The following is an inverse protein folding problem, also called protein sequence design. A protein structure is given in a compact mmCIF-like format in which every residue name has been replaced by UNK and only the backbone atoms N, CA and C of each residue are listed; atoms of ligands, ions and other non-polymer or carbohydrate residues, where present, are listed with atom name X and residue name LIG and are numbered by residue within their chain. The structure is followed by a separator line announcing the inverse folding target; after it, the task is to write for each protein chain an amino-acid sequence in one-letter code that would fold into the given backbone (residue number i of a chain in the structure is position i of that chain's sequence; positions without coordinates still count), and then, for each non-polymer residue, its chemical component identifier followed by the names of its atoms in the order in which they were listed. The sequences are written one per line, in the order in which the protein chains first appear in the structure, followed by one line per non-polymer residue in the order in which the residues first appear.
data_IF_043646087577
#
_entry.id   IF_043646087577
#
_cell.length_a   1.000
_cell.length_b   1.000
_cell.length_c   1.000
_cell.angle_alpha   90.00
_cell.angle_beta   90.00
_cell.angle_gamma   90.00
#
_symmetry.space_group_name_H-M   'P 1'
#
loop_
_entity.id
_entity.type
_entity.pdbx_description
1 polymer ?
#
# COMPACT_ATOMS: atom_id res chain seq x y z
N UNK A 1 4.54 -33.34 -13.95
CA UNK A 1 4.56 -32.11 -13.14
C UNK A 1 5.35 -32.06 -12.44
N UNK A 2 5.68 -30.58 -11.88
CA UNK A 2 6.90 -29.87 -10.97
C UNK A 2 6.09 -29.75 -9.85
N UNK A 3 6.00 -30.92 -9.05
CA UNK A 3 5.62 -31.46 -7.92
C UNK A 3 5.91 -30.43 -6.40
N UNK A 4 7.06 -30.01 -7.11
CA UNK A 4 7.77 -29.52 -5.95
C UNK A 4 8.79 -28.25 -6.40
N UNK A 5 8.70 -26.65 -5.27
CA UNK A 5 9.28 -25.88 -5.42
C UNK A 5 10.32 -25.47 -4.44
N UNK A 6 11.84 -26.10 -5.38
CA UNK A 6 13.42 -26.01 -4.19
C UNK A 6 13.46 -24.39 -4.02
N UNK A 7 14.41 -24.34 -3.11
CA UNK A 7 15.57 -22.95 -3.63
C UNK A 7 15.12 -22.38 -4.10
N UNK A 8 16.18 -22.62 -4.81
CA UNK A 8 16.48 -22.26 -6.57
C UNK A 8 15.16 -21.88 -7.48
N UNK A 9 14.47 -22.25 -7.61
CA UNK A 9 13.18 -22.29 -7.97
C UNK A 9 12.20 -21.21 -7.42
N UNK A 10 12.34 -21.07 -6.47
CA UNK A 10 11.53 -20.07 -5.62
C UNK A 10 12.37 -18.70 -5.64
N UNK A 11 13.69 -18.71 -5.70
CA UNK A 11 14.20 -17.43 -6.45
C UNK A 11 13.70 -17.03 -7.37
N UNK A 12 14.25 -17.71 -8.28
CA UNK A 12 13.49 -17.72 -9.30
C UNK A 12 11.81 -16.74 -9.99
N UNK A 13 11.06 -17.36 -9.02
CA UNK A 13 9.96 -16.70 -8.66
C UNK A 13 9.93 -15.47 -8.37
N UNK A 14 10.89 -15.05 -7.32
CA UNK A 14 10.81 -14.07 -6.35
C UNK A 14 11.58 -12.47 -7.49
N UNK A 15 12.35 -13.29 -8.38
CA UNK A 15 13.11 -12.69 -9.49
C UNK A 15 12.10 -12.12 -10.40
N UNK A 16 11.44 -12.77 -10.91
CA UNK A 16 10.74 -12.79 -11.73
C UNK A 16 9.54 -11.91 -11.59
N UNK A 17 8.82 -12.34 -10.32
CA UNK A 17 7.59 -10.89 -9.84
C UNK A 17 8.28 -9.93 -9.63
N UNK A 18 9.91 -9.54 -9.58
CA UNK A 18 10.85 -8.09 -8.94
C UNK A 18 10.39 -7.61 -10.12
N UNK A 19 10.65 -8.29 -11.16
CA UNK A 19 11.22 -7.56 -12.50
C UNK A 19 9.64 -7.60 -12.87
N UNK A 20 8.35 -7.96 -13.08
CA UNK A 20 7.55 -7.55 -13.44
C UNK A 20 6.93 -6.00 -12.83
N UNK A 21 7.23 -6.13 -11.38
CA UNK A 21 6.72 -4.89 -10.86
C UNK A 21 7.56 -3.97 -11.04
N UNK A 22 8.84 -4.25 -11.22
CA UNK A 22 10.23 -3.30 -12.00
C UNK A 22 9.55 -2.27 -13.33
N UNK A 23 8.40 -3.11 -13.77
CA UNK A 23 8.42 -2.54 -15.21
C UNK A 23 6.97 -1.85 -15.07
N UNK A 24 6.74 -1.65 -13.65
CA UNK A 24 4.84 -1.22 -13.59
C UNK A 24 4.93 -0.07 -12.53
N UNK A 25 6.27 0.18 -12.12
CA UNK A 25 6.76 1.22 -11.06
C UNK A 25 5.62 2.74 -11.43
N UNK A 26 5.87 3.08 -12.30
CA UNK A 26 4.93 4.58 -13.00
C UNK A 26 3.47 3.85 -13.07
N UNK A 27 3.23 3.01 -13.36
CA UNK A 27 1.72 2.64 -13.73
C UNK A 27 1.15 2.79 -11.93
N UNK A 28 1.81 1.57 -11.45
CA UNK A 28 1.51 1.80 -9.62
C UNK A 28 1.35 2.92 -8.86
N UNK A 29 2.79 3.88 -9.46
CA UNK A 29 2.72 5.22 -8.43
C UNK A 29 1.52 6.26 -8.96
N UNK A 30 1.19 6.06 -10.54
CA UNK A 30 0.01 6.69 -10.79
C UNK A 30 -1.46 6.42 -9.81
N UNK A 31 -1.41 5.36 -9.95
CA UNK A 31 -2.69 5.10 -9.10
C UNK A 31 -2.50 4.97 -7.64
N UNK A 32 -1.41 5.52 -7.01
CA UNK A 32 -1.62 5.81 -5.60
C UNK A 32 -2.68 6.99 -5.11
N UNK A 33 -3.55 6.19 -4.74
CA UNK A 33 -4.48 7.70 -3.92
C UNK A 33 -4.79 7.66 -2.37
N UNK A 34 -4.38 6.62 -1.94
CA UNK A 34 -4.68 6.02 -0.56
C UNK A 34 -3.88 5.53 0.17
N UNK A 35 -3.33 5.82 1.96
CA UNK A 35 -4.16 6.91 2.06
C UNK A 35 -3.50 8.37 1.63
N UNK A 36 -2.70 8.32 1.31
CA UNK A 36 -1.92 9.79 1.12
C UNK A 36 -1.52 9.67 -0.34
N UNK A 37 -1.73 10.74 -1.36
CA UNK A 37 -2.11 10.69 -3.09
C UNK A 37 -0.05 10.99 -2.99
N UNK A 38 0.54 10.28 -2.36
CA UNK A 38 2.17 11.27 -2.34
C UNK A 38 2.93 10.03 -3.72
N UNK A 39 2.21 9.66 -4.93
CA UNK A 39 2.86 8.87 -5.69
C UNK A 39 3.83 7.73 -5.47
N UNK A 40 4.44 7.00 -4.49
CA UNK A 40 5.33 6.40 -3.80
C UNK A 40 4.99 5.23 -4.40
N UNK A 41 4.16 4.59 -4.04
CA UNK A 41 3.78 2.97 -3.39
C UNK A 41 4.62 1.91 -4.32
N UNK A 42 4.28 2.14 -5.63
CA UNK A 42 5.19 1.05 -7.04
C UNK A 42 6.95 1.43 -6.32
N UNK A 43 6.82 2.57 -6.85
CA UNK A 43 8.47 2.45 -5.82
C UNK A 43 8.74 1.98 -4.30
N UNK A 44 8.22 2.25 -3.09
CA UNK A 44 8.44 1.48 -2.01
C UNK A 44 8.22 -0.34 -2.49
N UNK A 45 7.25 -0.78 -2.55
CA UNK A 45 7.07 -2.39 -2.93
C UNK A 45 8.55 -2.44 -3.54
N UNK A 46 8.53 -1.89 -5.03
CA UNK A 46 9.91 -2.90 -5.72
C UNK A 46 11.29 -2.71 -4.84
N UNK A 47 11.15 -1.19 -3.65
CA UNK A 47 12.44 -1.07 -3.32
C UNK A 47 12.77 -2.25 -2.06
N UNK A 48 11.61 -2.35 -1.69
CA UNK A 48 11.47 -3.61 -1.09
C UNK A 48 12.18 -5.08 -1.32
N UNK A 49 11.06 -5.42 -2.44
CA UNK A 49 11.77 -6.78 -3.09
C UNK A 49 12.73 -6.81 -3.56
N UNK A 50 13.64 -5.48 -4.22
CA UNK A 50 14.83 -5.34 -4.22
C UNK A 50 15.82 -5.61 -3.35
N UNK A 51 15.61 -5.18 -1.96
CA UNK A 51 16.02 -6.15 -0.92
C UNK A 51 15.84 -7.11 -0.41
N UNK A 52 14.59 -7.71 -0.62
CA UNK A 52 14.50 -9.17 -0.24
C UNK A 52 15.42 -9.94 -1.37
N UNK A 53 15.38 -9.64 -2.61
CA UNK A 53 16.27 -10.41 -3.56
C UNK A 53 17.90 -10.32 -3.33
N UNK A 54 18.33 -9.55 -2.65
CA UNK A 54 19.44 -9.44 -2.53
C UNK A 54 20.15 -9.97 -1.05
N UNK A 55 19.04 -10.16 -0.22
CA UNK A 55 19.27 -11.61 0.61
C UNK A 55 19.08 -13.33 0.43
N UNK A 56 17.58 -13.04 -0.86
CA UNK A 56 17.32 -14.45 -1.04
C UNK A 56 18.58 -14.88 -2.19
N UNK A 57 19.51 -14.37 -2.28
CA UNK A 57 20.25 -14.80 -3.31
C UNK A 57 21.36 -15.50 -2.80
N UNK A 58 21.99 -14.98 -1.29
CA UNK A 58 23.05 -15.23 -0.64
C UNK A 58 22.54 -16.57 0.52
N UNK A 59 21.26 -17.29 0.00
CA UNK A 59 21.30 -17.72 1.00
C UNK A 59 21.12 -19.55 0.75
N UNK A 60 21.03 -20.69 1.40
CA UNK A 60 21.03 -22.01 1.21
C UNK A 60 19.83 -22.26 0.25
N UNK A 61 20.38 -23.18 -1.00
CA UNK A 61 19.59 -23.40 -2.02
C UNK A 61 18.26 -24.16 -1.50
N UNK A 62 17.68 -23.90 -0.72
CA UNK A 62 16.37 -24.81 0.47
C UNK A 62 15.34 -24.25 0.04
N UNK A 63 13.98 -24.01 0.17
CA UNK A 63 12.75 -22.91 0.30
C UNK A 63 12.59 -22.41 1.60
N UNK A 64 12.47 -23.32 2.67
CA UNK A 64 12.46 -22.32 4.10
C UNK A 64 13.94 -20.99 3.64
N UNK A 65 15.04 -21.66 3.70
CA UNK A 65 16.21 -20.59 3.69
C UNK A 65 16.02 -19.54 3.12
N UNK A 66 15.50 -19.63 1.61
CA UNK A 66 15.27 -18.53 0.37
C UNK A 66 14.49 -17.68 0.84
N UNK A 67 13.19 -18.25 1.38
CA UNK A 67 12.16 -17.55 2.16
C UNK A 67 12.61 -16.71 3.05
N UNK A 68 13.16 -17.28 4.50
CA UNK A 68 13.51 -16.74 5.15
C UNK A 68 14.65 -15.80 4.89
N UNK A 69 15.33 -15.66 4.03
CA UNK A 69 16.43 -14.63 3.90
C UNK A 69 15.81 -13.54 2.93
N UNK A 70 15.09 -13.67 2.05
CA UNK A 70 14.09 -13.03 1.35
C UNK A 70 12.72 -11.83 2.73
N UNK A 71 12.30 -12.86 3.15
CA UNK A 71 11.76 -11.79 4.58
C UNK A 71 12.12 -11.31 5.02
N UNK A 72 13.92 -11.12 6.04
CA UNK A 72 14.33 -10.91 6.22
C UNK A 72 14.69 -9.20 5.76
N UNK A 73 15.57 -10.08 4.35
CA UNK A 73 15.22 -8.13 3.63
C UNK A 73 14.23 -7.54 3.40
N UNK A 74 13.50 -8.17 2.71
CA UNK A 74 11.96 -7.24 2.70
C UNK A 74 11.70 -6.22 4.00
N UNK A 75 11.71 -6.99 5.06
CA UNK A 75 11.95 -6.51 6.57
C UNK A 75 12.89 -5.06 6.64
N UNK A 76 14.00 -5.17 6.05
CA UNK A 76 14.89 -4.22 6.21
C UNK A 76 15.14 -3.11 5.25
N UNK A 77 14.36 -3.60 3.86
CA UNK A 77 14.43 -2.83 2.81
C UNK A 77 12.60 -2.50 2.92
N UNK A 78 12.44 -2.15 3.70
CA UNK A 78 10.40 -2.08 3.72
C UNK A 78 10.71 -0.43 3.99
N UNK A 79 9.45 0.37 3.03
CA UNK A 79 9.20 1.41 2.91
C UNK A 79 8.07 1.90 3.05
N UNK A 80 8.08 2.91 3.10
CA UNK A 80 6.43 3.20 3.16
C UNK A 80 5.43 2.05 3.60
N UNK A 81 3.78 2.59 3.63
CA UNK A 81 2.87 1.62 4.30
C UNK A 81 2.79 0.15 3.74
N UNK A 82 3.32 0.02 2.25
CA UNK A 82 3.39 -0.44 1.05
C UNK A 82 4.38 -1.35 1.02
N UNK A 83 5.48 -1.27 1.57
CA UNK A 83 6.93 -1.99 1.60
C UNK A 83 6.63 -2.40 2.84
N UNK A 84 6.37 -2.16 3.97
CA UNK A 84 6.30 -2.22 5.14
C UNK A 84 4.69 -3.52 5.37
N UNK A 85 3.88 -3.59 4.74
CA UNK A 85 2.92 -4.70 4.03
C UNK A 85 3.04 -5.91 3.71
N UNK A 86 4.28 -5.65 2.40
CA UNK A 86 4.81 -6.19 1.59
C UNK A 86 6.00 -7.48 2.58
N UNK A 87 6.72 -6.38 3.32
CA UNK A 87 7.58 -7.45 4.12
C UNK A 87 6.83 -8.99 5.39
N UNK A 88 5.89 -8.32 5.68
CA UNK A 88 4.46 -8.95 6.38
C UNK A 88 4.13 -9.77 5.34
N UNK A 89 3.75 -9.88 4.47
CA UNK A 89 3.41 -11.06 3.05
C UNK A 89 4.79 -12.09 2.99
N UNK A 90 6.07 -11.55 3.09
CA UNK A 90 7.25 -12.27 2.92
C UNK A 90 7.28 -13.27 4.06
N UNK A 91 6.92 -11.94 5.36
CA UNK A 91 6.88 -13.02 6.43
C UNK A 91 6.23 -14.14 6.46
N UNK A 92 4.78 -13.74 6.18
CA UNK A 92 4.23 -15.02 5.92
C UNK A 92 4.68 -16.99 4.96
N UNK A 93 4.90 -16.07 4.29
CA UNK A 93 6.11 -17.06 3.22
C UNK A 93 7.57 -17.97 4.01
N UNK A 94 8.06 -16.61 4.86
CA UNK A 94 8.89 -17.73 5.63
C UNK A 94 8.47 -18.32 6.55
N UNK A 95 7.11 -17.93 7.30
CA UNK A 95 6.91 -18.87 8.17
C UNK A 95 6.19 -20.39 8.18
N UNK A 96 5.06 -20.34 6.64
CA UNK A 96 5.14 -21.54 6.26
C UNK A 96 5.86 -22.10 5.64
N UNK A 97 7.26 -21.91 5.42
CA UNK A 97 8.25 -22.44 4.40
C UNK A 97 9.30 -23.23 5.54
N UNK A 98 9.14 -22.77 6.88
CA UNK A 98 10.32 -22.79 8.14
C UNK A 98 10.92 -24.32 8.08
N UNK A 99 11.73 -24.71 8.16
CA UNK A 99 12.77 -25.89 7.64
C UNK A 99 12.23 -26.95 6.83
N UNK A 100 11.94 -26.41 5.74
CA UNK A 100 11.49 -27.09 4.47
C UNK A 100 12.32 -26.96 3.54
N UNK A 101 12.78 -28.28 2.39
CA UNK A 101 13.66 -28.05 1.33
C UNK A 101 12.65 -27.39 0.41
N UNK A 102 11.64 -27.80 0.01
CA UNK A 102 11.00 -27.69 -1.09
C UNK A 102 9.41 -27.35 -0.61
N UNK A 103 8.93 -26.17 -1.33
CA UNK A 103 7.69 -26.21 -1.04
C UNK A 103 6.54 -26.72 -2.09
N UNK A 104 5.30 -27.26 -1.46
CA UNK A 104 4.14 -27.85 -1.79
C UNK A 104 2.95 -26.76 -2.28
N UNK A 105 1.88 -27.29 -2.55
CA UNK A 105 0.63 -26.40 -3.27
C UNK A 105 0.28 -25.93 -1.71
N UNK A 106 0.41 -27.42 -0.84
CA UNK A 106 -0.59 -26.94 0.44
C UNK A 106 0.25 -25.52 1.27
N UNK A 107 1.34 -25.89 1.44
CA UNK A 107 2.50 -24.88 1.77
C UNK A 107 2.46 -23.21 1.41
N UNK A 108 2.31 -23.32 -0.04
CA UNK A 108 1.93 -22.56 -0.47
C UNK A 108 0.12 -22.02 0.11
N UNK A 109 -0.57 -22.40 -0.15
CA UNK A 109 -1.92 -21.59 0.40
C UNK A 109 -1.76 -21.84 2.28
N UNK A 110 -0.79 -22.32 2.66
CA UNK A 110 -0.75 -22.08 3.99
C UNK A 110 -0.10 -20.89 4.06
N UNK A 111 1.12 -20.15 3.17
CA UNK A 111 1.97 -18.96 3.19
C UNK A 111 0.87 -17.88 2.56
N UNK A 112 -0.08 -17.98 2.29
CA UNK A 112 -0.93 -16.69 1.25
C UNK A 112 -2.20 -16.32 3.07
N UNK A 113 -2.43 -17.53 4.02
CA UNK A 113 -3.19 -17.65 4.97
C UNK A 113 -2.63 -16.62 6.33
N UNK A 114 -1.00 -17.11 6.53
CA UNK A 114 -0.14 -16.66 6.99
C UNK A 114 0.13 -15.45 6.69
N UNK A 115 0.50 -15.09 5.44
CA UNK A 115 0.65 -13.85 5.43
C UNK A 115 -0.44 -12.47 5.55
N UNK A 116 -1.68 -13.18 5.11
CA UNK A 116 -3.06 -12.30 5.93
C UNK A 116 -2.96 -12.05 7.23
N UNK A 117 -2.76 -13.38 7.64
CA UNK A 117 -2.58 -12.52 9.21
C UNK A 117 -1.37 -12.11 9.69
N UNK A 118 -0.47 -11.82 9.37
CA UNK A 118 0.26 -10.88 9.48
C UNK A 118 0.42 -9.31 8.79
N UNK A 119 -0.10 -9.45 7.80
CA UNK A 119 -0.23 -8.27 7.46
C UNK A 119 -1.64 -6.99 7.78
N UNK A 120 -2.53 -8.21 8.23
CA UNK A 120 -3.46 -7.42 9.07
C UNK A 120 -3.62 -7.30 10.94
N UNK A 121 -2.55 -7.55 11.31
CA UNK A 121 -2.23 -7.68 12.45
C UNK A 121 -0.97 -6.29 12.54
N UNK A 122 -0.05 -5.91 11.35
CA UNK A 122 0.78 -5.00 10.99
C UNK A 122 0.21 -3.91 11.55
N UNK A 123 -1.01 -3.05 10.58
CA UNK A 123 -2.25 -2.31 10.25
C UNK A 123 -2.91 -2.33 11.22
N UNK A 124 -2.88 -1.14 12.45
CA UNK A 124 -3.80 -0.58 13.20
C UNK A 124 -5.08 -0.48 13.03
N UNK A 125 -5.43 0.06 11.88
CA UNK A 125 -6.85 0.22 11.25
C UNK A 125 -6.86 -0.19 9.84
N UNK A 126 -7.04 -1.61 9.67
CA UNK A 126 -7.06 -1.87 8.20
C UNK A 126 -8.68 -1.29 7.78
N UNK A 127 -8.29 -0.78 6.60
CA UNK A 127 -9.31 -0.05 5.49
C UNK A 127 -9.95 -1.19 4.39
N UNK A 128 -11.41 -1.16 4.42
CA UNK A 128 -11.72 -1.59 2.80
C UNK A 128 -11.06 -1.16 1.79
N UNK A 129 -10.73 -2.28 0.60
CA UNK A 129 -10.54 -1.81 -0.56
C UNK A 129 -9.36 -1.49 -0.71
N UNK A 130 -8.33 -1.87 -0.16
CA UNK A 130 -6.39 -2.16 -0.06
C UNK A 130 -5.89 -3.28 -0.22
N UNK A 131 -4.80 -3.11 -0.36
CA UNK A 131 -3.84 -4.09 -0.55
C UNK A 131 -4.14 -6.15 0.52
N UNK A 132 -4.70 -4.88 1.71
CA UNK A 132 -4.84 -6.21 2.76
C UNK A 132 -5.94 -7.01 2.59
N UNK A 133 -7.30 -6.05 1.91
CA UNK A 133 -8.49 -6.58 1.55
C UNK A 133 -8.41 -7.98 0.14
N UNK A 134 -7.35 -7.30 -0.76
CA UNK A 134 -7.29 -8.08 -1.92
C UNK A 134 -6.61 -9.28 -1.82
N UNK A 135 -5.01 -9.03 -0.62
CA UNK A 135 -4.57 -10.01 -0.12
C UNK A 135 -5.36 -11.66 0.44
N UNK A 136 -6.70 -10.94 1.37
CA UNK A 136 -7.31 -11.49 2.20
C UNK A 136 -8.39 -12.76 0.63
N UNK A 137 -8.72 -11.70 -0.32
CA UNK A 137 -9.62 -12.36 -1.35
C UNK A 137 -9.06 -13.50 -2.19
N UNK A 138 -7.64 -13.35 -2.32
CA UNK A 138 -6.55 -14.28 -2.90
C UNK A 138 -6.47 -15.37 -1.80
N UNK A 139 -5.91 -15.10 -0.47
CA UNK A 139 -5.86 -15.91 0.36
C UNK A 139 -7.14 -17.17 0.10
N UNK A 140 -8.17 -16.29 0.37
CA UNK A 140 -9.45 -17.43 0.54
C UNK A 140 -9.54 -18.56 -0.77
N UNK A 141 -9.21 -17.72 -1.87
CA UNK A 141 -9.71 -18.48 -2.65
C UNK A 141 -8.51 -19.54 -3.26
N UNK A 142 -7.31 -19.81 -2.85
CA UNK A 142 -6.10 -20.32 -2.20
C UNK A 142 -6.28 -21.12 -1.49
N UNK A 143 -6.94 -20.91 -0.60
CA UNK A 143 -7.24 -22.22 0.20
C UNK A 143 -8.02 -23.19 0.51
N UNK A 144 -9.62 -22.97 -0.64
CA UNK A 144 -9.77 -23.86 -1.32
C UNK A 144 -9.33 -24.60 -2.36
N UNK A 145 -8.21 -24.37 -2.65
CA UNK A 145 -7.85 -24.99 -4.15
C UNK A 145 -6.88 -26.10 -3.59
N UNK A 146 -6.91 -27.60 -4.12
CA UNK A 146 -5.85 -28.32 -3.78
C UNK A 146 -5.45 -28.69 -4.78
N UNK A 147 -4.31 -28.12 -5.44
CA UNK A 147 -3.12 -27.99 -6.21
C UNK A 147 -1.42 -28.17 -6.33
N UNK A 148 -0.54 -28.03 -7.13
CA UNK A 148 0.93 -28.26 -6.87
C UNK A 148 0.82 -26.74 -6.88
N UNK A 149 2.32 -26.28 -6.47
CA UNK A 149 2.35 -25.10 -6.10
C UNK A 149 2.19 -24.13 -7.64
N UNK A 150 2.36 -24.70 -8.52
CA UNK A 150 1.75 -23.22 -9.77
C UNK A 150 0.51 -23.69 -10.38
N UNK A 151 -0.21 -24.54 -9.54
CA UNK A 151 -1.83 -24.21 -9.67
C UNK A 151 -2.63 -23.85 -8.20
N UNK A 152 -1.62 -23.53 -7.40
CA UNK A 152 -1.69 -22.66 -6.76
C UNK A 152 -1.91 -21.12 -7.15
N UNK A 153 -0.60 -20.31 -7.51
CA UNK A 153 -0.25 -19.55 -8.14
C UNK A 153 -1.34 -18.60 -9.33
N UNK A 154 -1.76 -19.84 -10.18
CA UNK A 154 -2.55 -19.59 -10.67
C UNK A 154 -3.80 -19.20 -10.55
N UNK A 155 -4.54 -19.67 -9.56
CA UNK A 155 -5.54 -19.52 -8.58
C UNK A 155 -5.38 -18.06 -8.02
N UNK A 156 -4.29 -17.90 -7.26
CA UNK A 156 -4.12 -16.52 -6.52
C UNK A 156 -3.95 -15.48 -7.81
N UNK A 157 -3.20 -15.48 -8.72
CA UNK A 157 -3.90 -14.69 -10.27
C UNK A 157 -5.01 -14.45 -10.67
N UNK A 158 -5.84 -15.21 -11.02
CA UNK A 158 -7.00 -15.08 -11.37
C UNK A 158 -7.47 -14.64 -10.54
N UNK A 159 -7.77 -15.31 -8.70
CA UNK A 159 -8.50 -14.32 -7.93
C UNK A 159 -8.28 -12.71 -7.36
N UNK A 160 -6.87 -12.44 -7.83
CA UNK A 160 -5.96 -11.21 -7.95
C UNK A 160 -6.88 -10.31 -8.74
N UNK A 161 -6.98 -10.41 -9.57
CA UNK A 161 -7.91 -9.51 -10.53
C UNK A 161 -9.21 -9.20 -10.66
N UNK A 162 -9.49 -10.11 -9.71
CA UNK A 162 -11.33 -9.55 -9.40
C UNK A 162 -11.14 -8.69 -7.86
N UNK A 163 -10.16 -9.14 -7.07
CA UNK A 163 -9.71 -8.52 -5.84
C UNK A 163 -9.33 -7.09 -6.38
N UNK A 164 -8.59 -6.72 -7.33
CA UNK A 164 -7.92 -5.67 -7.24
C UNK A 164 -8.98 -4.48 -8.16
N UNK A 165 -10.10 -5.17 -8.78
CA UNK A 165 -11.09 -4.66 -9.51
C UNK A 165 -12.27 -4.09 -8.43
N UNK A 166 -12.08 -4.73 -7.36
CA UNK A 166 -13.51 -4.48 -6.05
C UNK A 166 -12.49 -3.37 -5.66
N UNK A 167 -11.35 -2.80 -5.31
CA UNK A 167 -10.64 -1.93 -4.80
C UNK A 167 -11.46 -0.99 -4.69
N UNK A 168 -11.72 -0.25 -6.05
CA UNK A 168 -11.79 0.48 -6.39
C UNK A 168 -13.57 1.24 -6.23
N UNK A 169 -14.12 0.47 -5.78
CA UNK A 169 -15.51 -0.09 -5.07
C UNK A 169 -15.75 -0.41 -3.55
N UNK A 170 -14.74 -0.70 -2.94
CA UNK A 170 -14.63 -0.83 -1.50
C UNK A 170 -13.98 0.57 -1.24
N UNK A 171 -13.34 1.15 -1.32
CA UNK A 171 -12.63 2.27 -0.88
C UNK A 171 -12.88 3.39 -1.39
N UNK A 172 -13.29 4.92 -0.62
CA UNK A 172 -14.18 6.08 -0.95
C UNK A 172 -12.82 6.61 -1.84
N UNK A 173 -11.66 7.00 -1.41
CA UNK A 173 -10.31 7.71 -2.28
C UNK A 173 -10.55 6.86 -3.82
N UNK A 174 -10.31 5.75 -3.76
CA UNK A 174 -9.90 5.24 -5.05
C UNK A 174 -11.52 5.11 -5.77
N UNK A 175 -12.49 5.37 -5.17
CA UNK A 175 -13.81 5.51 -5.88
C UNK A 175 -13.94 6.81 -6.93
N UNK A 176 -13.29 8.13 -5.66
CA UNK A 176 -13.29 9.32 -5.82
C UNK A 176 -12.57 9.60 -6.86
N UNK A 177 -11.60 9.15 -7.01
CA UNK A 177 -10.50 9.13 -8.49
C UNK A 177 -10.77 8.07 -9.11
N UNK A 178 -11.69 7.22 -9.02
CA UNK A 178 -11.87 6.23 -10.42
C UNK A 178 -10.77 4.93 -10.75
N UNK A 179 -9.96 5.03 -9.52
CA UNK A 179 -8.59 4.03 -9.53
C UNK A 179 -9.01 2.65 -8.99
N UNK A 180 -8.43 1.81 -9.12
CA UNK A 180 -7.80 0.85 -8.37
C UNK A 180 -7.08 1.17 -7.46
N UNK A 181 -6.92 0.17 -5.83
CA UNK A 181 -5.76 0.85 -5.11
C UNK A 181 -4.80 0.29 -5.74
N UNK A 182 -3.88 0.91 -5.54
CA UNK A 182 -2.15 1.15 -5.78
C UNK A 182 -1.59 -0.04 -5.45
N UNK A 183 -1.26 -0.71 -3.85
CA UNK A 183 -0.61 -1.65 -3.41
C UNK A 183 -1.33 -2.60 -3.83
N UNK A 184 -2.64 -2.97 -4.11
CA UNK A 184 -3.55 -4.63 -4.75
C UNK A 184 -3.27 -4.59 -6.30
N UNK A 185 -2.68 -3.49 -7.15
CA UNK A 185 -2.42 -3.57 -8.19
C UNK A 185 -0.90 -4.17 -8.27
N UNK A 186 0.06 -3.57 -7.33
CA UNK A 186 1.24 -3.79 -7.20
C UNK A 186 1.51 -5.26 -6.58
N UNK A 187 0.88 -5.92 -5.93
CA UNK A 187 0.52 -7.14 -5.60
C UNK A 187 -0.08 -8.19 -6.56
N UNK A 188 -0.60 -8.18 -7.25
CA UNK A 188 -1.23 -8.55 -8.28
C UNK A 188 -0.41 -9.04 -9.14
N UNK A 189 0.81 -7.59 -9.43
CA UNK A 189 1.79 -7.77 -10.89
C UNK A 189 3.36 -8.65 -10.12
N UNK A 190 3.52 -8.97 -8.54
CA UNK A 190 4.31 -9.71 -8.22
C UNK A 190 3.63 -11.22 -8.91
N UNK A 191 2.50 -11.40 -7.93
CA UNK A 191 1.59 -12.87 -8.10
C UNK A 191 2.15 -13.02 -9.88
N UNK A 192 1.40 -12.22 -10.93
CA UNK A 192 1.51 -12.35 -12.77
C UNK A 192 2.82 -13.00 -13.03
N UNK A 193 3.92 -11.68 -12.52
CA UNK A 193 5.05 -11.75 -13.01
C UNK A 193 5.96 -13.56 -12.49
N UNK A 194 5.28 -13.80 -10.94
CA UNK A 194 5.88 -15.28 -10.19
C UNK A 194 5.24 -16.14 -11.39
N UNK A 195 3.97 -16.32 -11.71
CA UNK A 195 3.32 -17.17 -12.99
C UNK A 195 4.22 -17.09 -14.28
N UNK A 196 3.92 -15.73 -14.78
CA UNK A 196 4.61 -16.12 -16.13
C UNK A 196 6.17 -16.78 -16.24
N UNK A 197 6.84 -16.73 -14.95
CA UNK A 197 8.06 -18.14 -14.76
C UNK A 197 7.40 -18.79 -14.83
N UNK A 198 6.59 -19.47 -14.06
CA UNK A 198 5.74 -20.91 -13.97
C UNK A 198 5.75 -21.89 -14.93
N UNK A 199 5.54 -20.55 -15.73
CA UNK A 199 4.38 -20.62 -17.52
C UNK A 199 5.67 -20.77 -18.44
N UNK A 200 7.07 -20.64 -18.19
CA UNK A 200 7.93 -20.42 -19.21
C UNK A 200 7.58 -18.82 -19.94
N UNK A 201 6.73 -17.81 -19.51
CA UNK A 201 6.54 -16.66 -19.94
C UNK A 201 7.34 -15.70 -19.77
N UNK A 202 8.33 -15.96 -19.05
CA UNK A 202 8.71 -14.09 -18.56
C UNK A 202 10.04 -13.90 -19.52
N UNK A 203 10.34 -14.49 -20.90
CA UNK A 203 11.04 -14.05 -21.24
C UNK A 203 10.30 -13.20 -22.88
N UNK A 204 8.50 -14.00 -22.85
CA UNK A 204 8.14 -13.01 -23.73
C UNK A 204 7.45 -12.00 -23.30
N UNK A 205 7.56 -11.64 -22.11
CA UNK A 205 6.69 -10.17 -21.45
C UNK A 205 7.86 -9.57 -21.84
N UNK A 206 9.88 -9.84 -21.27
CA UNK A 206 10.28 -8.98 -21.86
C UNK A 206 10.65 -8.25 -23.46
N UNK A 207 9.97 -9.09 -24.58
CA UNK A 207 9.82 -8.91 -25.35
C UNK A 207 8.71 -8.37 -26.07
N UNK A 208 7.15 -8.09 -25.71
CA UNK A 208 6.45 -7.61 -25.91
C UNK A 208 6.07 -5.86 -25.88
N UNK A 209 7.15 -5.38 -25.23
CA UNK A 209 6.38 -3.95 -24.73
C UNK A 209 7.13 -2.92 -25.71
N UNK A 210 7.13 -2.71 -26.90
CA UNK A 210 7.12 -2.01 -27.94
C UNK A 210 6.35 -1.26 -28.37
N UNK A 211 5.01 -1.39 -27.71
CA UNK A 211 3.99 -0.21 -27.74
C UNK A 211 2.88 -0.68 -26.51
N UNK A 212 3.40 0.85 -25.60
CA UNK A 212 2.78 1.15 -24.76
C UNK A 212 1.38 1.97 -25.19
N UNK A 213 0.38 1.38 -24.92
CA UNK A 213 -0.63 1.26 -24.68
C UNK A 213 -1.05 2.70 -24.19
N UNK A 214 -1.34 3.88 -24.59
CA UNK A 214 -1.12 5.17 -23.90
C UNK A 214 -2.22 4.77 -22.77
N UNK A 215 -1.92 4.67 -21.25
CA UNK A 215 -3.46 4.99 -20.76
C UNK A 215 -3.88 6.62 -20.62
N UNK A 216 -4.75 6.61 -21.70
CA UNK A 216 -6.15 7.21 -21.56
C UNK A 216 -6.02 7.96 -20.21
N UNK A 217 -5.27 9.41 -20.40
CA UNK A 217 -5.98 10.44 -19.56
C UNK A 217 -7.52 10.06 -19.32
N UNK A 218 -8.24 9.78 -18.50
CA UNK A 218 -9.56 10.22 -18.53
C UNK A 218 -9.82 11.25 -17.94
N UNK A 219 -10.54 11.87 -18.96
CA UNK A 219 -11.30 13.22 -18.84
C UNK A 219 -11.69 13.89 -16.65
N UNK A 220 -11.24 14.70 -16.71
CA UNK A 220 -11.51 14.51 -14.87
C UNK A 220 -13.07 14.73 -14.86
N UNK A 221 -13.79 13.31 -14.08
CA UNK A 221 -14.72 13.80 -13.44
C UNK A 221 -14.62 15.28 -12.21
N UNK A 222 -15.53 15.94 -12.56
CA UNK A 222 -15.89 16.63 -11.48
C UNK A 222 -16.19 15.66 -10.55
N UNK A 223 -15.09 15.87 -9.54
CA UNK A 223 -16.01 15.05 -8.17
C UNK A 223 -17.01 14.95 -7.51
N UNK A 224 -18.21 14.23 -8.02
CA UNK A 224 -19.10 14.59 -7.18
C UNK A 224 -19.31 13.89 -5.69
N UNK A 225 -19.07 15.16 -4.80
CA UNK A 225 -19.22 15.05 -3.44
C UNK A 225 -20.57 13.64 -3.65
N UNK A 226 -19.90 12.40 -2.88
CA UNK A 226 -20.68 11.73 -2.54
C UNK A 226 -20.82 11.80 -1.34
N UNK A 227 -21.77 10.92 -0.85
CA UNK A 227 -22.46 10.75 1.13
C UNK A 227 -21.27 10.32 2.13
N UNK A 228 -21.11 10.87 2.93
CA UNK A 228 -20.31 10.86 4.06
C UNK A 228 -20.19 9.30 4.37
N UNK A 229 -18.81 9.03 4.05
CA UNK A 229 -18.45 7.86 5.04
C UNK A 229 -16.86 8.37 5.63
N UNK A 230 -16.57 7.89 7.15
CA UNK A 230 -15.61 8.16 7.66
C UNK A 230 -14.57 7.56 7.19
N UNK A 231 -13.73 8.45 6.47
CA UNK A 231 -12.41 8.34 5.65
C UNK A 231 -11.75 8.76 6.11
N UNK A 232 -10.53 7.39 6.54
CA UNK A 232 -9.31 8.42 7.29
C UNK A 232 -8.77 9.16 7.20
N UNK A 233 -9.01 10.01 8.02
CA UNK A 233 -7.98 11.71 7.26
C UNK A 233 -6.66 11.24 7.73
N UNK A 234 -5.93 11.22 6.92
CA UNK A 234 -4.57 11.08 7.08
C UNK A 234 -3.81 12.58 7.83
N UNK A 235 -3.73 12.26 9.67
CA UNK A 235 -3.34 13.25 10.27
C UNK A 235 -1.85 13.38 10.45
N UNK A 236 -0.87 14.11 9.52
CA UNK A 236 -0.01 14.50 9.66
C UNK A 236 0.99 14.65 8.79
N UNK A 237 1.60 15.98 8.80
CA UNK A 237 2.66 16.06 8.02
C UNK A 237 4.07 15.47 7.16
N UNK A 238 4.22 14.81 8.01
CA UNK A 238 5.46 13.76 7.83
C UNK A 238 5.32 12.29 8.14
N UNK A 239 5.79 11.90 7.05
CA UNK A 239 6.50 10.30 7.56
C UNK A 239 7.72 10.21 7.66
N UNK A 240 7.97 9.29 8.64
CA UNK A 240 8.98 9.06 9.97
C UNK A 240 9.39 7.75 9.44
N UNK A 241 10.17 6.79 8.96
CA UNK A 241 10.63 5.45 8.95
C UNK A 241 12.08 5.38 9.55
N UNK A 242 12.40 4.48 10.08
CA UNK A 242 13.49 3.61 10.69
C UNK A 242 13.62 2.66 11.31
N UNK A 243 14.26 1.84 11.34
CA UNK A 243 15.45 0.76 11.66
C UNK A 243 15.89 0.21 13.20
N UNK A 244 14.97 -0.24 14.47
CA UNK A 244 16.03 -0.23 15.52
C UNK A 244 16.53 -1.92 15.11
N UNK A 245 17.85 -1.75 15.73
CA UNK A 245 18.10 -3.30 15.42
C UNK A 245 18.38 -3.80 17.11
N UNK A 246 18.08 -5.01 17.70
CA UNK A 246 18.32 -5.77 18.60
C UNK A 246 17.15 -5.09 19.49
N UNK A 247 16.20 -4.65 19.67
CA UNK A 247 15.50 -3.53 20.43
C UNK A 247 14.99 -4.58 21.58
N UNK A 248 15.36 -3.11 23.08
CA UNK A 248 14.96 -3.44 24.35
C UNK A 248 13.57 -3.43 24.60
N UNK A 249 12.78 -3.53 23.72
CA UNK A 249 11.17 -3.33 23.98
C UNK A 249 10.29 -3.78 22.39
N UNK A 250 9.50 -4.91 22.90
CA UNK A 250 8.37 -5.46 21.78
C UNK A 250 8.20 -4.00 21.05
N UNK A 251 7.59 -5.07 19.68
CA UNK A 251 7.15 -3.79 19.38
C UNK A 251 5.53 -3.61 19.33
N UNK A 252 4.89 -4.19 19.65
CA UNK A 252 4.17 -3.64 20.60
C UNK A 252 3.51 -2.25 21.58
N UNK A 253 4.93 -2.49 22.51
CA UNK A 253 5.18 -1.63 23.15
C UNK A 253 5.83 -0.25 22.69
N UNK A 254 6.54 -0.42 22.00
CA UNK A 254 6.57 0.75 20.86
C UNK A 254 5.77 1.29 20.08
N UNK A 255 5.03 0.67 19.50
CA UNK A 255 3.55 0.70 18.72
C UNK A 255 2.80 1.49 19.77
N UNK A 256 2.65 1.32 20.77
CA UNK A 256 1.69 1.71 21.97
C UNK A 256 1.65 3.12 22.55
N UNK A 257 2.93 3.59 22.37
CA UNK A 257 3.37 4.88 22.81
C UNK A 257 3.43 5.58 21.57
N UNK A 258 3.60 5.34 20.55
CA UNK A 258 3.80 6.01 19.35
C UNK A 258 1.99 6.52 19.17
N UNK A 259 0.81 5.70 19.72
CA UNK A 259 -0.14 5.62 19.06
C UNK A 259 -1.07 6.56 20.28
N UNK A 260 -0.56 6.60 21.35
CA UNK A 260 -0.58 7.75 22.65
C UNK A 260 0.03 9.19 22.52
N UNK A 261 1.10 9.00 21.64
CA UNK A 261 1.55 10.31 21.21
C UNK A 261 0.62 11.02 20.34
N UNK A 262 -0.46 10.19 19.61
CA UNK A 262 -1.31 10.86 18.37
C UNK A 262 -0.79 10.17 17.10
N UNK A 263 0.19 9.79 16.99
CA UNK A 263 0.80 9.45 15.64
C UNK A 263 -0.60 9.08 14.77
N UNK A 264 -0.03 9.20 13.58
CA UNK A 264 -1.39 8.27 12.80
C UNK A 264 -0.58 7.30 12.01
N UNK A 265 -1.50 6.74 11.09
CA UNK A 265 -0.99 5.10 10.26
C UNK A 265 0.65 4.88 10.60
N UNK A 266 0.34 4.43 12.33
CA UNK A 266 1.21 3.20 12.80
C UNK A 266 1.62 2.08 12.73
N UNK A 267 2.85 1.50 11.53
CA UNK A 267 3.03 0.18 11.53
C UNK A 267 4.28 0.16 12.34
N UNK A 268 4.43 -1.16 13.68
CA UNK A 268 5.41 -0.99 14.08
C UNK A 268 6.05 -2.42 14.25
N UNK A 269 6.67 -3.27 12.72
CA UNK A 269 6.84 -4.36 12.74
C UNK A 269 8.11 -5.29 13.25
N UNK A 270 8.55 -6.32 13.15
CA UNK A 270 9.56 -6.97 13.45
C UNK A 270 9.62 -8.09 14.46
N UNK A 271 11.03 -8.93 15.06
CA UNK A 271 10.86 -9.15 15.57
C UNK A 271 12.18 -8.78 17.03
N UNK A 272 12.67 -10.14 17.61
CA UNK A 272 13.47 -9.28 18.59
C UNK A 272 15.46 -8.76 17.74
N UNK A 273 15.41 -9.37 17.01
CA UNK A 273 16.46 -8.80 16.35
C UNK A 273 16.41 -7.63 15.18
N UNK A 274 15.38 -6.81 14.83
CA UNK A 274 15.10 -5.47 14.41
C UNK A 274 13.62 -5.34 14.34
N UNK A 275 13.13 -3.99 14.54
CA UNK A 275 11.97 -3.46 14.49
C UNK A 275 12.25 -2.31 13.32
N UNK A 276 10.60 -2.25 12.30
CA UNK A 276 10.70 -1.66 10.81
C UNK A 276 9.42 -0.76 11.74
N UNK A 277 9.87 0.21 11.56
CA UNK A 277 8.92 1.69 11.70
C UNK A 277 8.16 2.18 10.97
N UNK A 278 7.19 2.24 10.31
CA UNK A 278 6.91 3.41 9.74
C UNK A 278 5.59 4.43 10.21
N UNK A 279 5.49 5.62 10.15
CA UNK A 279 4.34 6.53 11.16
C UNK A 279 4.43 7.69 10.74
N UNK A 280 3.01 8.28 10.20
CA UNK A 280 2.81 9.93 9.65
C UNK A 280 2.20 10.11 10.92
N UNK A 281 2.89 11.75 11.06
CA UNK A 281 2.55 12.59 12.32
C UNK A 281 3.47 14.12 11.97
N UNK A 282 3.05 14.88 13.21
CA UNK A 282 3.32 16.36 12.94
C UNK A 282 4.38 16.55 13.49
N UNK A 283 5.17 15.84 14.51
CA UNK A 283 6.03 15.45 15.16
C UNK A 283 7.21 14.35 15.19
N UNK A 284 8.11 14.43 14.03
CA UNK A 284 9.14 13.75 13.92
C UNK A 284 10.31 13.73 14.94
N UNK A 285 10.60 14.73 15.14
CA UNK A 285 11.34 14.48 16.39
C UNK A 285 10.68 13.52 17.48
N UNK A 286 9.71 13.62 17.76
CA UNK A 286 9.10 12.45 19.05
C UNK A 286 8.92 11.79 18.69
N UNK A 287 8.66 10.67 17.47
CA UNK A 287 8.78 9.46 16.98
C UNK A 287 10.41 9.19 16.73
N UNK A 288 11.28 9.87 16.53
CA UNK A 288 12.64 9.63 16.91
C UNK A 288 12.64 9.44 17.83
N UNK A 289 12.49 10.01 18.57
CA UNK A 289 12.58 10.13 20.30
C UNK A 289 12.61 8.78 20.66
N UNK A 290 11.21 8.35 20.78
CA UNK A 290 10.38 7.27 21.21
C UNK A 290 11.59 5.53 20.44
N UNK A 291 11.99 6.01 19.51
CA UNK A 291 12.73 4.97 19.04
C UNK A 291 13.83 4.70 19.55
N UNK A 292 14.47 5.90 19.98
CA UNK A 292 15.76 6.06 20.78
C UNK A 292 15.51 5.38 22.27
N UNK A 293 14.77 5.26 22.54
CA UNK A 293 14.58 4.71 23.91
C UNK A 293 14.67 2.87 23.46
N UNK A 294 14.37 2.67 22.41
CA UNK A 294 14.04 0.98 22.46
C UNK A 294 14.84 0.39 21.60
N UNK A 295 16.25 1.17 21.39
CA UNK A 295 17.65 1.10 20.97
C UNK A 295 18.35 1.48 20.02
N UNK A 296 19.11 1.15 19.14
CA UNK A 296 19.95 2.15 18.29
C UNK A 296 19.11 1.90 17.11
N UNK A 297 18.74 3.34 16.40
CA UNK A 297 17.91 3.22 15.32
C UNK A 297 19.05 3.57 13.79
N UNK A 298 18.35 3.58 12.90
CA UNK A 298 19.32 3.42 11.29
C UNK A 298 18.20 3.51 10.56
N UNK A 299 19.09 3.82 8.96
CA UNK A 299 18.14 4.06 7.82
C UNK A 299 16.93 5.01 8.13
N UNK A 300 17.49 6.23 8.83
CA UNK A 300 15.97 7.45 9.32
C UNK A 300 15.30 8.09 8.01
N UNK A 301 14.45 8.19 7.69
CA UNK A 301 14.29 8.66 6.95
C UNK A 301 12.56 9.54 7.44
N UNK A 302 12.50 10.53 6.98
CA UNK A 302 11.71 11.62 7.14
C UNK A 302 11.45 12.69 6.03
N UNK A 303 10.00 12.48 5.44
CA UNK A 303 9.60 12.84 4.01
C UNK A 303 8.02 14.23 4.50
N UNK A 304 8.13 14.70 3.66
CA UNK A 304 6.89 15.72 3.76
C UNK A 304 5.97 15.30 2.75
N UNK A 305 4.35 14.89 3.38
CA UNK A 305 3.93 14.32 2.60
C UNK A 305 2.49 15.24 2.02
N UNK A 306 2.76 16.78 2.13
CA UNK A 306 2.36 17.78 1.62
C UNK A 306 2.81 17.95 -0.01
N UNK A 307 4.66 18.16 0.58
CA UNK A 307 5.27 18.33 -1.09
C UNK A 307 5.16 17.33 -1.56
N UNK A 308 5.10 16.02 -0.83
CA UNK A 308 4.81 15.22 -2.24
C UNK A 308 3.57 15.21 -2.65
N UNK A 309 2.24 14.69 -1.98
CA UNK A 309 0.98 15.19 -2.56
C UNK A 309 1.08 15.85 -3.82
N UNK A 310 1.66 17.31 -3.44
CA UNK A 310 1.71 18.23 -4.61
C UNK A 310 2.22 18.55 -6.08
N UNK A 311 3.47 17.18 -5.47
CA UNK A 311 4.12 16.92 -7.23
C UNK A 311 3.19 15.78 -7.65
N UNK A 312 2.95 15.02 -6.75
CA UNK A 312 1.85 13.68 -7.32
C UNK A 312 0.57 14.38 -8.62
N UNK A 313 0.04 15.11 -7.67
CA UNK A 313 -0.58 16.19 -8.49
C UNK A 313 -0.72 16.57 -9.87
N UNK A 314 1.08 17.45 -9.55
CA UNK A 314 1.53 18.43 -10.56
C UNK A 314 1.21 17.05 -11.89
N UNK A 315 1.76 15.92 -11.56
CA UNK A 315 2.38 14.55 -12.74
C UNK A 315 1.35 14.03 -13.44
N UNK A 316 0.31 13.41 -12.42
CA UNK A 316 -1.20 12.66 -12.38
C UNK A 316 -1.98 13.47 -13.16
N UNK A 317 -2.02 14.72 -12.64
CA UNK A 317 -3.69 15.71 -12.56
C UNK A 317 -5.02 14.82 -11.59
N UNK A 318 -4.44 14.01 -11.04
CA UNK A 318 -5.46 13.25 -9.66
C UNK A 318 -5.34 14.18 -8.46
N UNK A 319 -6.22 15.35 -8.31
CA UNK A 319 -6.32 16.00 -7.00
C UNK A 319 -7.08 15.28 -5.95
N UNK A 320 -6.61 14.35 -5.44
CA UNK A 320 -7.68 13.42 -4.19
C UNK A 320 -7.79 14.84 -2.77
N UNK A 321 -8.88 15.52 -2.88
CA UNK A 321 -9.08 16.60 -1.46
C UNK A 321 -8.77 15.91 -0.66
N UNK A 322 -8.26 15.92 0.91
CA UNK A 322 -8.25 15.18 2.14
C UNK A 322 -10.24 15.30 2.46
N UNK A 323 -10.37 14.36 2.79
CA UNK A 323 -11.66 14.05 3.10
C UNK A 323 -12.00 15.25 4.00
N UNK A 324 -13.05 15.68 4.03
CA UNK A 324 -13.57 17.45 4.61
C UNK A 324 -13.54 16.75 6.18
N UNK A 325 -13.02 17.65 6.46
CA UNK A 325 -13.30 17.33 8.41
C UNK A 325 -14.57 17.11 8.80
N UNK A 326 -15.09 15.97 9.23
CA UNK A 326 -16.57 16.24 9.73
C UNK A 326 -16.61 16.48 11.26
N UNK A 327 -16.87 17.90 11.11
CA UNK A 327 -17.21 18.85 11.64
C UNK A 327 -18.62 18.68 12.28
N UNK A 328 -19.31 18.40 13.46
CA UNK A 328 -20.62 18.35 13.63
C UNK A 328 -21.22 20.04 13.02
N UNK A 329 -20.48 21.00 12.66
CA UNK A 329 -21.07 22.12 11.83
C UNK A 329 -20.50 22.15 10.68
N UNK A 330 -21.08 22.15 9.15
CA UNK A 330 -20.87 22.28 7.98
C UNK A 330 -21.13 23.71 8.21
N UNK A 331 -20.25 24.60 7.16
CA UNK A 331 -20.09 25.92 7.06
C UNK A 331 -20.34 25.82 5.40
N UNK A 332 -21.34 26.43 5.13
CA UNK A 332 -21.70 26.48 3.58
C UNK A 332 -21.44 28.29 3.73
N UNK A 333 -20.24 28.90 2.25
CA UNK A 333 -19.66 30.33 2.74
C UNK A 333 -20.19 30.60 1.32
N UNK A 334 -20.64 31.89 0.98
CA UNK A 334 -21.19 32.45 -0.55
C UNK A 334 -19.81 33.89 -0.40
N UNK A 335 -19.15 33.56 -2.02
CA UNK A 335 -18.12 34.33 -1.62
C UNK A 335 -17.76 34.68 -3.25
N UNK A 336 -17.57 35.99 -3.54
CA UNK A 336 -16.89 36.45 -4.72
C UNK A 336 -15.53 36.57 -4.93
N UNK A 337 -15.56 35.54 -5.94
CA UNK A 337 -14.34 35.48 -6.71
C UNK A 337 -13.42 34.19 -6.22
N UNK A 338 -12.64 33.47 -6.92
CA UNK A 338 -12.02 32.63 -7.38
C UNK A 338 -10.87 32.26 -5.89
N UNK A 339 -10.11 33.73 -5.73
CA UNK A 339 -9.43 33.75 -4.04
C UNK A 339 -9.85 33.14 -2.87
N UNK A 340 -11.24 33.71 -3.01
CA UNK A 340 -12.03 33.80 -1.36
C UNK A 340 -12.23 32.08 -1.43
N UNK A 341 -12.87 31.80 -2.76
CA UNK A 341 -13.47 29.92 -3.03
C UNK A 341 -12.38 28.93 -2.29
N UNK A 342 -11.34 29.61 -2.82
CA UNK A 342 -10.04 28.77 -2.48
C UNK A 342 -9.67 28.93 -0.99
N UNK A 343 -9.34 30.30 -0.51
CA UNK A 343 -9.33 30.54 1.12
C UNK A 343 -10.38 29.28 1.83
N UNK A 344 -11.81 29.89 1.26
CA UNK A 344 -12.67 29.18 2.13
C UNK A 344 -12.93 27.79 2.40
N UNK A 345 -12.61 26.96 0.84
CA UNK A 345 -11.93 25.56 1.20
C UNK A 345 -11.35 24.85 1.87
N UNK A 346 -10.03 25.72 1.68
CA UNK A 346 -8.79 25.09 2.93
C UNK A 346 -9.42 25.28 4.24
N UNK A 347 -10.23 26.06 4.50
CA UNK A 347 -10.77 26.00 6.03
C UNK A 347 -11.85 25.66 5.88
N UNK A 348 -12.43 24.17 5.12
CA UNK A 348 -12.94 23.07 5.26
C UNK A 348 -14.93 23.84 5.01
N UNK A 349 -14.79 24.93 4.85
CA UNK A 349 -16.15 25.34 4.26
C UNK A 349 -16.70 24.85 3.00
N UNK A 350 -17.75 24.66 2.46
CA UNK A 350 -18.53 24.16 1.18
C UNK A 350 -18.53 25.83 0.49
N UNK A 351 -17.78 26.40 -0.07
CA UNK A 351 -17.83 27.63 -1.24
C UNK A 351 -18.91 27.33 -1.95
N UNK A 352 -19.98 28.26 -2.41
CA UNK A 352 -20.59 29.04 -3.28
C UNK A 352 -20.36 30.33 -3.59
N UNK A 353 -20.45 30.37 -4.76
CA UNK A 353 -20.18 31.70 -5.75
C UNK A 353 -21.33 32.24 -5.44
N UNK A 354 -21.06 33.92 -4.85
CA UNK A 354 -22.20 34.71 -4.83
C UNK A 354 -21.44 36.42 -4.85
N UNK A 355 -22.12 37.10 -4.49
CA UNK A 355 -21.69 38.56 -4.66
C UNK A 355 -22.79 39.53 -4.78
N UNK A 356 -22.77 40.72 -4.10
CA UNK A 356 -23.81 42.14 -4.51
C UNK A 356 -25.21 41.65 -5.03
N UNK A 357 -24.55 41.02 -6.60
CA UNK A 357 -25.73 40.83 -7.70
C UNK A 357 -25.80 39.59 -8.14
N UNK A 358 -25.16 38.61 -7.44
CA UNK A 358 -25.37 37.23 -8.13
C UNK A 358 -25.04 36.42 -6.65
N UNK A 359 -27.04 36.16 -6.22
CA UNK A 359 -27.04 35.26 -5.17
C UNK A 359 -27.31 33.70 -5.25
N UNK A 360 -26.61 33.08 -4.96
CA UNK A 360 -26.85 31.44 -5.32
C UNK A 360 -28.29 31.20 -4.86
N UNK A 361 -29.15 30.42 -5.70
CA UNK A 361 -30.32 29.80 -6.07
C UNK A 361 -30.52 29.35 -4.31
N UNK A 362 -31.96 29.44 -3.86
CA UNK A 362 -32.44 27.93 -2.87
C UNK A 362 -31.65 26.89 -3.28
N UNK A 363 -32.13 26.10 -4.37
CA UNK A 363 -31.42 24.80 -4.41
C UNK A 363 -30.14 24.95 -4.71
N UNK A 364 -28.93 25.55 -4.84
CA UNK A 364 -27.57 25.55 -4.78
C UNK A 364 -27.34 25.73 -3.60
N UNK A 365 -27.82 26.51 -2.33
CA UNK A 365 -27.71 26.26 -0.88
C UNK A 365 -28.20 24.92 -0.16
N UNK A 366 -29.48 24.49 -0.44
CA UNK A 366 -29.62 23.20 -0.59
C UNK A 366 -28.56 21.90 -0.87
N UNK A 367 -28.27 22.33 -1.81
CA UNK A 367 -27.36 20.95 -2.54
C UNK A 367 -25.97 21.21 -1.75
N UNK A 368 -25.63 22.58 -1.38
CA UNK A 368 -24.20 22.50 -0.60
C UNK A 368 -24.22 22.17 0.75
N UNK A 369 -25.31 22.52 1.04
CA UNK A 369 -25.96 22.03 2.44
C UNK A 369 -26.04 20.39 2.59
N UNK A 370 -26.61 19.99 1.87
CA UNK A 370 -25.98 18.32 1.43
C UNK A 370 -25.34 17.43 1.27
N UNK A 371 -24.34 18.36 0.81
CA UNK A 371 -22.67 18.50 0.69
C UNK A 371 -21.93 18.53 1.93
N UNK A 372 -22.18 18.79 2.80
CA UNK A 372 -21.51 19.39 3.93
C UNK A 372 -21.47 18.31 4.94
#
# INVERSE_FOLDING_TARGET
MVARCDGPALLAHLEAATERLARSVDEVNALNVYPVPDGDTGTNMLHTMRSALAYARNAEPVAGAVAAAAAQGALMGARGNSGVILSQIMRGLKDALAGKDAMTGRDLSDAYASAREHAYKAVTHPAPGTMLTALADIADAVGRSIDDPAGILKTAVHAGVEAVARTQQANPMNRAAGVVDAGARGLWLLLDGALARSEGRAQRLAAHEGSGTPVSAATSPRAHAGEGFDVASWKGAYDVQYLIASPSRTADDVKAEMMEFGADCVLVVGDETALKIHVHTLQPDKIIAIGLTAGRISDVVVEDLEAMSAEHERTTGIAVAPPAAHSPVGVVAVLPGDGFVEIARSLGATPLRGGATMNPSTQELLDAIRAT
#
